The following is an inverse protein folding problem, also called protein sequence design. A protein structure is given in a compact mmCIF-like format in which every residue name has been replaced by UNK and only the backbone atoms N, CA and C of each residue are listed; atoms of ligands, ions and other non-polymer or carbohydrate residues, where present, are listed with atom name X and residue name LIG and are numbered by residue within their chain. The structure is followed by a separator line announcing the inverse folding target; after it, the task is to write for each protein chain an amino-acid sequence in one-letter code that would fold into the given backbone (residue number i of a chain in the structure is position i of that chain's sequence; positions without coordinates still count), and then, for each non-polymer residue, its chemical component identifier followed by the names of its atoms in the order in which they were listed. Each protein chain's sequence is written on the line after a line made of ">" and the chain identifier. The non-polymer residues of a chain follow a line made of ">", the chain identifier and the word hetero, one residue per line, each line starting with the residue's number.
data_IF_465540045755
#
_entry.id   IF_465540045755
#
_cell.length_a   1.000
_cell.length_b   1.000
_cell.length_c   1.000
_cell.angle_alpha   90.00
_cell.angle_beta   90.00
_cell.angle_gamma   90.00
#
_symmetry.space_group_name_H-M   'P 1'
#
loop_
_entity.id
_entity.type
_entity.pdbx_description
1 polymer ?
#
# COMPACT_ATOMS: atom_id res chain seq x y z
N UNK A 1 22.49 39.60 65.84
CA UNK A 1 23.10 39.32 64.55
C UNK A 1 22.59 37.94 63.64
N UNK A 2 21.61 37.90 63.59
CA UNK A 2 20.80 36.36 63.41
C UNK A 2 19.74 36.01 62.57
N UNK A 3 19.44 37.17 61.84
CA UNK A 3 18.10 36.98 61.28
C UNK A 3 17.99 37.24 59.55
N UNK A 4 19.50 37.61 59.05
CA UNK A 4 19.73 37.64 57.54
C UNK A 4 20.42 36.45 56.90
N UNK A 5 20.18 35.16 57.90
CA UNK A 5 21.34 33.99 57.55
C UNK A 5 20.08 32.98 56.82
N UNK A 6 18.46 33.27 57.62
CA UNK A 6 17.41 32.38 57.06
C UNK A 6 16.68 32.82 55.84
N UNK A 7 17.22 33.80 54.96
CA UNK A 7 16.31 34.31 54.05
C UNK A 7 16.81 34.24 52.78
N UNK A 8 18.48 33.62 52.73
CA UNK A 8 18.74 33.49 51.85
C UNK A 8 18.99 31.58 51.24
N UNK A 9 18.69 30.92 52.27
CA UNK A 9 18.76 29.83 51.86
C UNK A 9 17.23 29.24 51.37
N UNK A 10 15.61 29.81 51.62
CA UNK A 10 15.11 29.96 51.37
C UNK A 10 15.00 30.01 49.83
N UNK A 11 15.41 31.31 49.21
CA UNK A 11 15.38 31.67 48.11
C UNK A 11 15.96 30.41 46.48
N UNK A 12 17.19 29.83 47.25
CA UNK A 12 17.77 29.36 46.66
C UNK A 12 17.00 27.63 46.51
N UNK A 13 16.38 27.00 47.22
CA UNK A 13 15.58 26.22 47.42
C UNK A 13 14.55 26.13 46.38
N UNK A 14 13.40 27.21 46.69
CA UNK A 14 12.32 27.85 45.61
C UNK A 14 12.93 27.51 44.60
N UNK A 15 14.15 28.38 43.66
CA UNK A 15 14.51 28.23 42.52
C UNK A 15 14.98 26.60 41.87
N UNK A 16 15.64 26.21 43.20
CA UNK A 16 16.07 24.62 42.01
C UNK A 16 15.10 23.78 42.02
N UNK A 17 13.67 23.73 42.77
CA UNK A 17 12.72 22.94 42.61
C UNK A 17 11.57 23.36 41.89
N UNK A 18 12.03 24.76 41.17
CA UNK A 18 11.31 25.47 39.89
C UNK A 18 12.21 24.99 38.57
N UNK A 19 13.01 25.08 38.89
CA UNK A 19 14.20 24.08 37.33
C UNK A 19 14.18 22.77 37.72
N UNK A 20 13.84 22.04 37.53
CA UNK A 20 13.17 20.43 38.09
C UNK A 20 11.92 20.32 37.74
N UNK A 21 10.93 21.28 38.15
CA UNK A 21 9.52 20.83 37.20
C UNK A 21 9.43 21.28 35.88
N UNK A 22 9.77 22.47 35.60
CA UNK A 22 9.91 22.71 34.10
C UNK A 22 10.77 22.43 32.95
N UNK A 23 11.77 20.86 33.61
CA UNK A 23 12.48 20.07 32.61
C UNK A 23 11.48 18.95 32.31
N UNK A 24 10.75 18.62 33.17
CA UNK A 24 10.04 17.47 32.87
C UNK A 24 8.20 17.66 32.24
N UNK A 25 8.55 19.06 32.32
CA UNK A 25 7.48 19.27 31.39
C UNK A 25 7.54 19.29 29.81
N UNK A 26 8.73 19.57 29.22
CA UNK A 26 9.13 19.56 27.73
C UNK A 26 8.60 18.06 27.55
N UNK A 27 9.08 17.13 27.99
CA UNK A 27 9.61 15.92 27.44
C UNK A 27 8.15 15.10 27.69
N UNK A 28 6.72 15.78 28.43
CA UNK A 28 5.60 15.12 28.53
C UNK A 28 4.98 15.71 27.27
N UNK A 29 5.06 16.74 26.64
CA UNK A 29 4.13 17.01 25.32
C UNK A 29 4.81 16.48 23.99
N UNK A 30 5.88 15.60 24.00
CA UNK A 30 6.39 15.32 22.96
C UNK A 30 5.11 13.93 22.92
N UNK A 31 5.18 13.00 23.93
CA UNK A 31 4.33 12.24 23.46
C UNK A 31 3.20 11.74 23.72
N UNK A 32 2.31 12.83 24.31
CA UNK A 32 0.73 13.51 24.05
C UNK A 32 0.36 13.68 22.64
N UNK A 33 1.21 14.38 21.53
CA UNK A 33 1.00 14.70 20.30
C UNK A 33 1.06 13.81 19.26
N UNK A 34 1.64 12.37 19.89
CA UNK A 34 1.49 11.17 18.62
C UNK A 34 0.14 10.40 19.24
N UNK A 35 -0.80 10.58 20.05
CA UNK A 35 -1.76 9.39 20.17
C UNK A 35 -3.17 10.52 19.80
N UNK A 36 -3.00 11.45 19.86
CA UNK A 36 -4.50 12.40 19.55
C UNK A 36 -4.64 12.31 18.11
N UNK A 37 -3.14 12.46 16.77
CA UNK A 37 -3.30 12.02 15.76
C UNK A 37 -3.93 10.74 15.44
N UNK A 38 -3.91 9.69 16.44
CA UNK A 38 -4.09 8.33 15.99
C UNK A 38 -5.90 8.34 16.33
N UNK A 39 -6.25 9.01 17.09
CA UNK A 39 -7.65 9.66 17.36
C UNK A 39 -8.55 10.10 16.25
N UNK A 40 -7.94 11.15 15.65
CA UNK A 40 -8.91 11.43 14.55
C UNK A 40 -8.77 10.10 13.25
N UNK A 41 -8.26 9.17 13.21
CA UNK A 41 -8.93 8.20 11.71
C UNK A 41 -7.55 8.47 10.77
N UNK A 42 -6.72 9.62 10.94
CA UNK A 42 -5.53 9.72 9.78
C UNK A 42 -4.89 8.62 9.80
N UNK A 43 -4.47 7.61 10.58
CA UNK A 43 -3.27 6.13 10.55
C UNK A 43 -4.60 5.42 9.27
N UNK A 44 -5.83 5.28 9.43
CA UNK A 44 -6.99 4.58 8.18
C UNK A 44 -6.81 5.23 7.24
N UNK A 45 -6.32 6.35 6.82
CA UNK A 45 -5.92 6.90 5.36
C UNK A 45 -4.54 6.19 4.87
N UNK A 46 -3.83 6.23 5.38
CA UNK A 46 -2.28 5.61 5.42
C UNK A 46 -2.33 3.92 4.35
N UNK A 47 -3.99 3.08 4.64
CA UNK A 47 -3.66 1.88 4.15
C UNK A 47 -5.22 1.52 3.55
N UNK A 48 -5.56 2.98 2.35
CA UNK A 48 -6.61 3.08 1.30
C UNK A 48 -6.83 1.83 0.60
N UNK A 49 -5.18 2.11 -0.25
CA UNK A 49 -5.25 1.44 -1.49
C UNK A 49 -4.61 0.18 -1.36
N UNK A 50 -3.47 0.01 -2.33
CA UNK A 50 -2.83 -1.72 -1.25
C UNK A 50 -1.37 -1.39 -1.20
N UNK A 51 -0.18 -2.17 -0.92
CA UNK A 51 0.79 -1.85 -1.02
C UNK A 51 1.34 -1.45 -1.84
N UNK A 52 2.31 -0.23 -1.97
CA UNK A 52 3.47 -0.20 -2.86
C UNK A 52 4.68 -0.99 -3.05
N UNK A 53 4.88 -1.15 -4.25
CA UNK A 53 6.08 -1.87 -4.56
C UNK A 53 7.22 -1.67 -3.93
N UNK A 54 8.00 -2.29 -3.42
CA UNK A 54 9.37 -1.96 -2.82
C UNK A 54 10.51 -3.25 -2.64
N UNK A 55 10.66 -3.50 -4.34
CA UNK A 55 11.62 -4.98 -4.28
C UNK A 55 12.07 -4.44 -6.04
N UNK A 56 13.08 -3.64 -5.82
CA UNK A 56 13.95 -3.45 -7.62
C UNK A 56 14.11 -4.83 -8.62
N UNK A 57 14.54 -5.67 -7.30
CA UNK A 57 14.39 -7.00 -8.75
C UNK A 57 13.05 -7.48 -9.28
N UNK A 58 12.24 -7.44 -8.37
CA UNK A 58 10.61 -7.76 -8.80
C UNK A 58 10.40 -6.41 -9.79
N UNK A 59 10.52 -5.12 -9.56
CA UNK A 59 10.09 -4.30 -10.42
C UNK A 59 10.55 -4.33 -11.79
N UNK A 60 12.59 -4.87 -11.95
CA UNK A 60 13.31 -4.91 -12.95
C UNK A 60 12.77 -6.20 -13.52
N UNK A 61 12.51 -7.42 -13.29
CA UNK A 61 12.01 -8.75 -13.24
C UNK A 61 10.72 -8.36 -14.29
N UNK A 62 9.87 -8.23 -13.46
CA UNK A 62 8.47 -8.58 -14.01
C UNK A 62 7.76 -6.91 -14.30
N UNK A 63 8.47 -5.97 -13.79
CA UNK A 63 7.89 -4.44 -14.67
C UNK A 63 8.49 -4.21 -15.76
N UNK A 64 9.07 -5.08 -16.99
CA UNK A 64 9.72 -4.81 -17.92
C UNK A 64 8.57 -4.94 -19.39
N UNK A 65 7.33 -5.69 -19.11
CA UNK A 65 6.31 -5.79 -20.14
C UNK A 65 5.02 -5.05 -19.54
N UNK A 66 4.93 -5.06 -18.23
CA UNK A 66 4.03 -4.53 -17.65
C UNK A 66 4.58 -3.89 -16.42
N UNK A 67 3.61 -3.42 -15.94
CA UNK A 67 3.56 -2.33 -14.56
C UNK A 67 3.61 -3.70 -13.23
N UNK A 68 4.85 -3.55 -12.51
CA UNK A 68 4.86 -4.89 -11.99
C UNK A 68 3.88 -4.51 -10.75
N UNK A 69 2.91 -5.56 -10.56
CA UNK A 69 1.77 -5.36 -9.80
C UNK A 69 2.16 -5.66 -7.72
N UNK A 70 1.24 -4.54 -7.45
CA UNK A 70 1.79 -4.65 -5.88
C UNK A 70 1.28 -6.18 -5.46
N UNK A 71 2.11 -6.98 -4.97
CA UNK A 71 1.46 -8.38 -4.03
C UNK A 71 0.02 -8.31 -3.52
N UNK A 72 0.37 -7.42 -3.02
CA UNK A 72 -1.26 -7.28 -2.50
C UNK A 72 -2.73 -7.30 -2.94
N UNK A 73 -2.35 -7.64 -4.54
CA UNK A 73 -3.96 -7.53 -5.16
C UNK A 73 -4.33 -9.07 -5.31
N UNK A 74 -3.55 -9.98 -5.12
CA UNK A 74 -4.00 -11.22 -4.79
C UNK A 74 -3.61 -12.08 -4.20
N UNK A 75 -4.21 -13.17 -3.35
CA UNK A 75 -3.55 -14.06 -2.61
C UNK A 75 -2.53 -14.75 -3.11
N UNK A 76 -2.31 -15.37 -1.85
CA UNK A 76 -0.85 -16.27 -1.64
C UNK A 76 -0.62 -17.46 -2.97
N UNK A 77 -1.67 -18.05 -2.67
CA UNK A 77 -2.34 -19.07 -3.58
C UNK A 77 -2.21 -18.98 -5.30
N UNK A 78 -2.80 -17.98 -5.43
CA UNK A 78 -2.50 -16.81 -6.82
C UNK A 78 -1.30 -16.61 -7.11
N UNK A 79 -0.42 -15.61 -6.40
CA UNK A 79 0.95 -15.62 -6.85
C UNK A 79 1.90 -17.23 -6.70
N UNK A 80 1.93 -18.12 -6.15
CA UNK A 80 2.07 -19.40 -6.12
C UNK A 80 2.06 -19.93 -7.53
N UNK A 81 0.56 -20.01 -7.79
CA UNK A 81 0.66 -20.46 -9.27
C UNK A 81 1.05 -19.64 -10.30
N UNK A 82 0.76 -18.41 -10.53
CA UNK A 82 1.63 -17.22 -11.56
C UNK A 82 3.03 -18.13 -11.60
N UNK A 83 4.04 -17.72 -10.52
CA UNK A 83 4.99 -18.35 -10.30
C UNK A 83 5.30 -19.64 -10.75
N UNK A 84 4.65 -20.56 -10.69
CA UNK A 84 4.94 -22.10 -11.22
C UNK A 84 4.95 -21.81 -12.43
N UNK A 85 3.91 -21.46 -13.60
CA UNK A 85 4.05 -21.20 -15.36
C UNK A 85 4.43 -19.93 -15.89
N UNK A 86 5.87 -19.67 -15.42
CA UNK A 86 6.49 -19.08 -15.91
C UNK A 86 6.94 -19.16 -17.24
N UNK A 87 7.20 -19.83 -17.22
CA UNK A 87 7.08 -20.42 -19.03
C UNK A 87 6.42 -20.50 -20.18
N UNK A 88 4.98 -20.14 -19.47
CA UNK A 88 3.62 -19.73 -20.06
C UNK A 88 3.07 -18.81 -19.52
N UNK A 89 3.99 -17.22 -18.98
CA UNK A 89 2.99 -16.28 -18.47
C UNK A 89 2.19 -15.95 -19.36
N UNK A 90 0.54 -16.26 -19.45
CA UNK A 90 -0.44 -15.76 -20.25
C UNK A 90 -0.12 -15.52 -21.47
N UNK A 91 0.47 -16.80 -22.26
CA UNK A 91 0.82 -16.94 -23.68
C UNK A 91 2.60 -16.11 -24.31
N UNK A 92 3.12 -15.48 -22.90
CA UNK A 92 4.87 -15.38 -23.11
C UNK A 92 5.24 -15.97 -22.09
N UNK A 93 6.96 -15.64 -22.79
CA UNK A 93 7.92 -16.85 -21.71
C UNK A 93 8.58 -15.57 -20.75
N UNK A 94 8.61 -15.92 -19.28
CA UNK A 94 9.10 -15.06 -18.63
C UNK A 94 9.55 -15.87 -16.89
N UNK A 95 10.04 -16.72 -17.78
CA UNK A 95 11.39 -17.44 -16.85
C UNK A 95 12.42 -16.80 -16.34
N UNK A 96 12.64 -17.03 -14.84
CA UNK A 96 13.79 -16.32 -14.03
C UNK A 96 14.83 -17.01 -14.01
N UNK A 97 15.92 -16.63 -13.48
CA UNK A 97 16.76 -17.55 -13.13
C UNK A 97 16.77 -18.10 -12.08
N UNK A 98 16.75 -19.31 -11.30
CA UNK A 98 16.40 -20.24 -10.54
C UNK A 98 16.72 -19.08 -8.58
N UNK A 99 17.60 -18.69 -8.50
CA UNK A 99 17.70 -17.96 -7.38
C UNK A 99 16.64 -17.07 -7.54
N UNK A 100 17.11 -15.62 -8.57
CA UNK A 100 15.59 -14.86 -8.83
C UNK A 100 14.22 -14.66 -8.41
N UNK A 101 14.07 -16.60 -9.04
CA UNK A 101 12.18 -17.37 -8.99
C UNK A 101 12.07 -17.27 -7.75
N UNK A 102 13.47 -17.94 -6.46
CA UNK A 102 12.83 -18.22 -5.40
C UNK A 102 12.63 -17.23 -4.58
N UNK A 103 13.19 -16.00 -4.87
CA UNK A 103 13.72 -15.03 -4.36
C UNK A 103 11.99 -13.76 -4.35
N UNK A 104 11.82 -13.63 -5.71
CA UNK A 104 10.34 -13.54 -6.10
C UNK A 104 9.78 -13.98 -5.40
N UNK A 105 9.29 -15.35 -5.25
CA UNK A 105 8.01 -16.14 -5.18
C UNK A 105 8.18 -15.62 -3.45
N UNK A 106 9.19 -15.78 -2.88
CA UNK A 106 8.89 -15.54 -1.43
C UNK A 106 8.70 -13.83 -1.53
N UNK A 107 9.24 -13.08 -2.01
CA UNK A 107 8.57 -11.45 -1.79
C UNK A 107 7.35 -11.49 -2.28
N UNK A 108 6.60 -11.99 -3.24
CA UNK A 108 5.10 -11.94 -3.43
C UNK A 108 4.57 -12.50 -2.69
N UNK A 109 4.48 -13.93 -2.40
CA UNK A 109 3.80 -14.73 -1.06
C UNK A 109 3.85 -13.84 0.32
N UNK A 110 4.79 -13.42 0.41
CA UNK A 110 5.19 -12.87 2.08
C UNK A 110 4.19 -11.44 1.92
N UNK A 111 4.10 -11.21 1.02
CA UNK A 111 3.04 -9.50 0.66
C UNK A 111 1.88 -9.64 0.00
N UNK A 112 1.30 -10.86 -0.04
CA UNK A 112 0.04 -11.01 -0.54
C UNK A 112 -1.19 -10.27 -0.26
N UNK A 113 -2.16 -10.14 -0.61
CA UNK A 113 -2.95 -10.04 -0.16
C UNK A 113 -3.89 -10.25 1.31
N UNK A 114 -3.76 -11.51 1.59
CA UNK A 114 -4.19 -12.65 2.26
C UNK A 114 -3.16 -11.90 3.86
N UNK A 115 -1.63 -11.42 3.26
CA UNK A 115 -0.95 -10.85 4.77
C UNK A 115 -1.13 -9.48 4.28
N UNK A 116 -1.79 -8.72 4.00
CA UNK A 116 -1.96 -7.36 3.60
C UNK A 116 -2.86 -6.64 4.93
N UNK A 117 -2.68 -5.60 5.16
CA UNK A 117 -3.31 -4.96 6.54
C UNK A 117 -3.76 -3.51 5.19
N UNK A 118 -3.63 -3.58 4.13
CA UNK A 118 -4.24 -2.27 3.22
C UNK A 118 -5.72 -2.54 2.95
N UNK A 119 -6.51 -1.62 2.60
CA UNK A 119 -8.21 -2.01 2.47
C UNK A 119 -8.53 -2.40 1.33
N UNK A 120 -7.74 -2.13 0.58
CA UNK A 120 -8.47 -2.89 -0.80
C UNK A 120 -7.98 -4.62 -1.00
N UNK A 121 -6.73 -4.65 -0.59
CA UNK A 121 -6.18 -6.17 -0.30
C UNK A 121 -6.99 -7.22 0.15
N UNK A 122 -8.16 -6.22 1.94
CA UNK A 122 -8.87 -6.72 2.65
C UNK A 122 -10.02 -7.19 1.95
N UNK A 123 -10.39 -5.85 0.69
CA UNK A 123 -11.64 -6.16 0.49
C UNK A 123 -11.71 -7.23 -1.08
N UNK A 124 -10.73 -7.55 -1.69
CA UNK A 124 -10.25 -8.46 -2.83
C UNK A 124 -9.83 -9.59 -1.91
N UNK A 125 -9.68 -9.78 -0.81
CA UNK A 125 -9.98 -11.46 -0.27
C UNK A 125 -11.54 -11.48 0.52
N UNK A 126 -12.26 -10.43 0.52
CA UNK A 126 -13.71 -10.80 1.45
C UNK A 126 -14.35 -11.13 0.05
N UNK A 127 -13.77 -10.87 -1.52
CA UNK A 127 -14.79 -11.04 -2.54
C UNK A 127 -14.27 -12.22 -3.44
N UNK A 128 -13.13 -13.13 -2.83
CA UNK A 128 -12.92 -14.41 -3.34
C UNK A 128 -13.78 -15.30 -2.34
N UNK A 129 -14.03 -16.56 -3.06
CA UNK A 129 -14.43 -17.76 -2.27
C UNK A 129 -13.32 -18.24 -1.36
N UNK A 130 -13.64 -19.18 -0.42
CA UNK A 130 -12.32 -19.66 0.38
C UNK A 130 -11.29 -20.42 -0.14
N UNK A 131 -11.98 -21.15 -0.96
CA UNK A 131 -10.95 -22.38 -1.91
C UNK A 131 -10.49 -21.69 -3.59
N UNK A 132 -10.93 -20.42 -3.78
CA UNK A 132 -10.50 -19.90 -5.15
C UNK A 132 -10.02 -19.67 -5.27
N UNK A 133 -8.91 -19.83 -6.77
CA UNK A 133 -7.47 -19.50 -6.83
C UNK A 133 -7.56 -18.57 -8.33
N UNK A 134 -7.80 -17.48 -8.21
CA UNK A 134 -7.64 -16.70 -9.56
C UNK A 134 -6.00 -16.70 -10.06
N UNK A 135 -6.17 -16.64 -11.55
CA UNK A 135 -4.52 -16.68 -11.87
C UNK A 135 -4.38 -14.63 -12.19
N UNK A 136 -5.20 -14.21 -12.67
CA UNK A 136 -5.13 -12.55 -13.18
C UNK A 136 -6.58 -12.17 -11.87
N UNK A 137 -5.43 -10.87 -11.42
CA UNK A 137 -6.21 -9.65 -10.95
C UNK A 137 -7.44 -9.31 -11.45
N UNK A 138 -7.43 -9.13 -12.79
CA UNK A 138 -8.78 -8.58 -13.45
C UNK A 138 -9.93 -9.75 -13.36
N UNK A 139 -9.50 -11.15 -13.03
CA UNK A 139 -10.46 -12.32 -12.78
C UNK A 139 -11.21 -12.08 -11.15
N UNK A 140 -10.33 -11.45 -10.48
CA UNK A 140 -11.21 -11.31 -9.42
C UNK A 140 -12.23 -10.75 -8.85
N UNK A 141 -13.65 -11.17 -8.30
CA UNK A 141 -14.90 -10.38 -8.57
C UNK A 141 -15.27 -8.83 -7.67
N UNK A 142 -13.85 -8.88 -7.15
CA UNK A 142 -13.78 -7.09 -6.74
C UNK A 142 -13.64 -6.52 -8.07
N UNK A 143 -12.17 -6.93 -8.84
CA UNK A 143 -11.77 -5.99 -10.06
C UNK A 143 -13.33 -6.06 -11.58
N UNK A 144 -13.83 -7.09 -11.34
CA UNK A 144 -15.08 -7.28 -11.89
C UNK A 144 -16.41 -6.45 -11.91
N UNK A 145 -16.74 -6.44 -10.86
CA UNK A 145 -17.56 -5.19 -10.49
C UNK A 145 -17.12 -3.88 -10.38
N UNK A 146 -15.82 -3.52 -10.21
CA UNK A 146 -15.41 -2.10 -10.20
C UNK A 146 -15.26 -1.70 -11.69
N UNK A 147 -15.09 -2.54 -12.24
CA UNK A 147 -14.56 -2.39 -13.91
C UNK A 147 -15.85 -2.64 -14.79
N UNK A 148 -16.84 -3.06 -14.38
CA UNK A 148 -18.19 -3.88 -14.84
C UNK A 148 -19.05 -2.63 -16.11
N UNK A 149 -18.96 -1.21 -15.64
CA UNK A 149 -19.77 -0.24 -16.35
C UNK A 149 -18.95 0.69 -17.41
N UNK A 150 -17.80 0.14 -17.45
CA UNK A 150 -16.86 0.67 -18.17
C UNK A 150 -16.90 -0.16 -19.33
N UNK A 151 -17.19 0.54 -21.00
CA UNK A 151 -17.23 -0.16 -22.25
C UNK A 151 -16.31 -0.63 -22.62
N UNK A 152 -15.67 -1.87 -23.06
CA UNK A 152 -14.94 -2.50 -23.57
C UNK A 152 -14.33 -1.93 -24.77
N UNK A 153 -15.16 -0.62 -25.35
CA UNK A 153 -14.38 0.04 -26.72
C UNK A 153 -13.27 1.44 -26.01
N UNK A 154 -14.00 1.98 -24.61
CA UNK A 154 -12.61 2.63 -23.85
C UNK A 154 -11.32 2.06 -23.48
N UNK A 155 -11.40 0.27 -23.51
CA UNK A 155 -10.03 -0.33 -22.76
C UNK A 155 -9.42 -1.04 -24.34
N UNK A 156 -10.56 -2.37 -24.30
CA UNK A 156 -10.13 -3.58 -25.51
C UNK A 156 -9.73 -3.01 -26.77
N UNK A 157 -10.81 -2.15 -27.06
CA UNK A 157 -10.65 -1.92 -28.24
C UNK A 157 -10.13 -0.54 -29.08
N UNK A 158 -9.56 -0.11 -27.37
CA UNK A 158 -9.03 1.30 -27.49
C UNK A 158 -7.57 1.35 -27.83
N UNK A 159 -6.41 1.51 -28.31
CA UNK A 159 -5.32 1.42 -29.12
C UNK A 159 -4.62 2.02 -28.13
N UNK A 160 -4.86 2.82 -27.56
CA UNK A 160 -3.98 3.62 -26.35
C UNK A 160 -3.96 2.98 -24.95
N UNK A 161 -4.51 1.71 -24.65
CA UNK A 161 -5.09 0.85 -23.58
C UNK A 161 -4.84 -0.60 -23.97
N UNK A 162 -5.58 -1.35 -24.46
CA UNK A 162 -5.47 -2.24 -25.10
C UNK A 162 -5.84 -3.87 -24.06
N UNK A 163 -5.58 -3.40 -22.99
CA UNK A 163 -6.18 -4.45 -21.87
C UNK A 163 -6.33 -3.90 -20.88
N UNK A 164 -7.28 -4.31 -20.04
CA UNK A 164 -7.73 -4.33 -18.79
C UNK A 164 -6.58 -4.38 -17.87
N UNK A 165 -5.55 -5.57 -18.12
CA UNK A 165 -4.03 -5.46 -17.60
C UNK A 165 -3.22 -4.51 -17.33
N UNK A 166 -3.61 -3.23 -18.08
CA UNK A 166 -2.84 -1.81 -18.43
C UNK A 166 -3.58 -0.72 -16.70
N UNK A 167 -3.40 -1.65 -15.77
CA UNK A 167 -3.85 -0.63 -14.75
C UNK A 167 -3.07 0.87 -14.75
N UNK A 168 -1.84 1.14 -14.70
CA UNK A 168 -1.42 2.40 -14.74
C UNK A 168 -1.67 3.47 -15.88
N UNK A 169 -2.39 2.67 -16.95
CA UNK A 169 -2.36 3.68 -18.36
C UNK A 169 -3.93 4.67 -17.36
N UNK A 170 -4.58 3.75 -16.49
CA UNK A 170 -6.25 4.86 -16.32
C UNK A 170 -5.50 5.07 -14.46
N UNK A 171 -4.92 4.60 -13.55
CA UNK A 171 -5.03 4.91 -12.67
C UNK A 171 -3.55 5.37 -12.46
N UNK A 172 -3.18 7.00 -12.49
CA UNK A 172 -1.96 7.27 -12.67
C UNK A 172 -1.28 7.05 -11.68
N UNK A 173 -1.68 6.90 -10.33
CA UNK A 173 -0.95 6.24 -9.09
C UNK A 173 -0.70 5.15 -8.94
N UNK A 174 -1.12 4.30 -9.42
CA UNK A 174 -0.95 2.87 -9.70
C UNK A 174 -0.08 2.14 -8.78
N UNK A 175 0.96 2.49 -9.41
CA UNK A 175 2.73 2.57 -9.11
C UNK A 175 3.06 3.30 -7.30
N UNK A 176 1.99 3.64 -6.33
CA UNK A 176 2.09 3.91 -5.41
C UNK A 176 1.01 3.39 -4.24
N UNK A 177 0.47 2.65 -4.90
CA UNK A 177 -0.77 1.75 -4.62
C UNK A 177 -2.33 2.41 -4.43
N UNK A 178 -2.69 3.54 -4.95
CA UNK A 178 -3.51 4.36 -5.62
C UNK A 178 -4.02 3.94 -6.31
N UNK A 179 -5.50 3.52 -6.31
CA UNK A 179 -6.25 3.01 -7.02
C UNK A 179 -7.63 3.79 -6.94
N UNK A 180 -7.90 5.16 -6.80
CA UNK A 180 -8.87 6.14 -6.27
C UNK A 180 -9.64 6.53 -7.89
N UNK A 181 -11.54 5.90 -7.49
CA UNK A 181 -11.99 5.92 -8.97
C UNK A 181 -11.72 7.91 -8.90
N UNK A 182 -11.91 8.80 -8.21
CA UNK A 182 -11.77 9.97 -8.59
C UNK A 182 -10.24 10.59 -9.40
N UNK A 183 -9.48 9.62 -9.48
CA UNK A 183 -8.42 9.43 -10.01
C UNK A 183 -8.19 9.21 -11.69
N UNK A 184 -9.55 8.08 -11.78
CA UNK A 184 -9.34 7.34 -13.23
C UNK A 184 -9.59 8.71 -14.37
N UNK A 185 -8.49 8.64 -15.18
CA UNK A 185 -8.48 8.77 -16.70
C UNK A 185 -8.10 7.98 -17.53
N UNK A 186 -9.14 7.85 -18.83
CA UNK A 186 -9.21 7.13 -19.48
C UNK A 186 -8.28 7.51 -21.13
N UNK A 187 -6.80 7.15 -21.04
CA UNK A 187 -6.50 7.41 -22.42
C UNK A 187 -7.18 7.53 -23.41
N UNK A 188 -7.57 9.04 -24.18
CA UNK A 188 -8.10 9.50 -25.52
C UNK A 188 -9.46 9.57 -25.14
N UNK A 189 -10.09 9.49 -23.79
CA UNK A 189 -11.35 9.73 -23.35
C UNK A 189 -11.68 10.74 -22.47
N UNK A 190 -10.11 10.87 -21.33
CA UNK A 190 -10.00 11.54 -20.24
C UNK A 190 -10.81 11.01 -18.63
N UNK A 191 -11.43 12.02 -18.03
CA UNK A 191 -11.86 11.50 -16.63
C UNK A 191 -13.07 10.84 -16.89
N UNK A 192 -13.29 9.94 -15.86
CA UNK A 192 -14.29 8.93 -15.87
C UNK A 192 -14.80 8.96 -14.24
N UNK A 193 -16.26 9.67 -14.69
CA UNK A 193 -16.97 9.43 -13.31
C UNK A 193 -18.19 8.28 -13.43
N UNK A 194 -18.20 7.60 -12.27
CA UNK A 194 -19.39 6.43 -12.42
C UNK A 194 -20.43 7.51 -12.06
#
# INVERSE_FOLDING_TARGET
>A
MNKFILSTTLITTTLLVTALVFVNSEQAWSDEHNEEWSLFGLSSLKYTGVAPVKNASYEEECGSCHMAYSPGLLPQDSWKKVMLNLENHFGDNAELEASTHQELLSFLTNNAADHSEYRRSKKIMRSLNSNETVDRITQTPYFIRKHDEIPKRFVVDNPKVGSFSQCNLCHLNAKKGNFSEDEVSIPGIGYWEE
#
